data_IF_511198112958
#
_entry.id   IF_511198112958
#
_cell.length_a   1.000
_cell.length_b   1.000
_cell.length_c   1.000
_cell.angle_alpha   90.00
_cell.angle_beta   90.00
_cell.angle_gamma   90.00
#
_symmetry.space_group_name_H-M   'P 1'
#
loop_
_entity.id
_entity.type
_entity.pdbx_description
1 polymer ?
#
# COMPACT_ATOMS: atom_id res chain seq x y z
N UNK A 1 4.58 -4.92 19.43
CA UNK A 1 5.90 -5.70 18.80
C UNK A 1 5.38 -6.08 16.95
N UNK A 2 5.55 -5.32 16.00
CA UNK A 2 5.19 -5.43 14.85
C UNK A 2 5.86 -6.09 14.16
N UNK A 3 6.75 -7.62 14.50
CA UNK A 3 7.75 -8.00 13.88
C UNK A 3 6.96 -9.02 12.88
N UNK A 4 6.17 -8.49 11.38
CA UNK A 4 6.25 -9.37 10.54
C UNK A 4 7.09 -8.89 8.96
N UNK A 5 7.86 -9.87 9.11
CA UNK A 5 8.92 -10.06 7.32
C UNK A 5 7.96 -9.49 6.70
N UNK A 6 8.24 -8.21 5.97
CA UNK A 6 7.64 -7.91 4.73
C UNK A 6 6.59 -6.53 4.56
N UNK A 7 5.69 -6.15 5.80
CA UNK A 7 5.31 -4.88 6.10
C UNK A 7 6.44 -3.96 6.10
N UNK A 8 5.66 -3.01 5.46
CA UNK A 8 6.40 -1.45 5.59
C UNK A 8 5.72 -0.20 5.52
N UNK A 9 5.63 0.38 6.50
CA UNK A 9 5.17 1.50 7.12
C UNK A 9 5.39 2.78 5.90
N UNK A 10 4.55 3.35 5.30
CA UNK A 10 4.45 4.94 4.72
C UNK A 10 3.84 6.07 5.60
N UNK A 11 4.44 7.38 5.32
CA UNK A 11 3.57 7.89 5.98
C UNK A 11 3.14 8.85 4.72
N UNK A 12 1.60 9.42 4.84
CA UNK A 12 1.51 10.19 3.75
C UNK A 12 0.09 11.12 4.15
N UNK A 13 1.18 12.50 4.21
CA UNK A 13 0.23 13.64 5.04
C UNK A 13 0.50 13.11 6.14
N UNK A 14 -0.66 13.55 7.24
CA UNK A 14 -0.79 13.16 8.48
C UNK A 14 -1.35 11.96 8.56
N UNK A 15 -1.15 10.63 7.64
CA UNK A 15 -1.62 9.94 7.56
C UNK A 15 -0.73 8.34 7.91
N UNK A 16 -0.95 7.46 8.27
CA UNK A 16 -0.24 6.24 8.76
C UNK A 16 -0.65 5.20 7.40
N UNK A 17 0.18 4.80 6.89
CA UNK A 17 -0.05 3.58 6.14
C UNK A 17 0.59 2.49 6.53
N UNK A 18 0.47 1.31 5.72
CA UNK A 18 1.14 -0.13 6.10
C UNK A 18 0.72 -0.83 5.15
N UNK A 19 1.74 -1.03 3.96
CA UNK A 19 1.77 -1.99 2.92
C UNK A 19 2.57 -3.29 2.77
N UNK A 20 2.07 -4.01 2.43
CA UNK A 20 3.17 -5.94 2.00
C UNK A 20 2.11 -6.22 0.64
N UNK A 21 3.36 -6.95 0.12
CA UNK A 21 3.22 -7.99 -1.53
C UNK A 21 2.60 -8.73 -0.59
N UNK A 22 1.59 -9.62 -1.38
CA UNK A 22 1.09 -10.70 -0.93
C UNK A 22 1.64 -11.49 -2.52
N UNK A 23 2.33 -12.71 -2.11
CA UNK A 23 2.45 -14.02 -3.37
C UNK A 23 2.02 -14.56 -3.52
N UNK A 24 1.06 -15.36 -4.26
CA UNK A 24 0.15 -16.16 -4.58
C UNK A 24 0.73 -17.17 -5.71
N UNK A 25 -0.14 -18.45 -6.12
CA UNK A 25 0.55 -19.02 -7.29
C UNK A 25 -0.08 -18.17 -8.48
N UNK A 26 0.88 -17.57 -8.91
CA UNK A 26 0.20 -16.78 -10.64
C UNK A 26 -0.32 -15.70 -10.36
N UNK A 27 -0.03 -15.01 -8.76
CA UNK A 27 -0.87 -13.80 -8.96
C UNK A 27 -0.35 -13.23 -7.53
N UNK A 28 0.21 -11.74 -7.89
CA UNK A 28 1.23 -11.20 -7.02
C UNK A 28 -0.01 -10.18 -6.79
N UNK A 29 -0.33 -9.05 -5.45
CA UNK A 29 -0.86 -8.35 -4.80
C UNK A 29 -0.59 -7.63 -3.85
N UNK A 30 -0.78 -6.33 -3.59
CA UNK A 30 -0.02 -5.09 -3.08
C UNK A 30 -1.44 -4.66 -2.23
N UNK A 31 -1.27 -4.79 -0.82
CA UNK A 31 -1.89 -4.65 0.07
C UNK A 31 -1.59 -3.51 1.00
N UNK A 32 -2.13 -2.22 0.78
CA UNK A 32 -2.17 -0.61 1.39
C UNK A 32 -3.29 -0.74 2.69
N UNK A 33 -2.84 -0.83 3.48
CA UNK A 33 -3.77 -0.55 4.87
C UNK A 33 -3.37 0.96 5.57
N UNK A 34 -4.44 1.47 6.26
CA UNK A 34 -4.20 2.49 7.24
C UNK A 34 -3.90 2.04 7.99
N UNK A 35 -3.67 3.24 9.03
CA UNK A 35 -3.47 2.79 10.96
C UNK A 35 -4.60 2.29 11.02
N UNK A 36 -5.84 3.46 10.63
CA UNK A 36 -7.06 3.31 11.20
C UNK A 36 -7.88 1.97 10.58
N UNK A 37 -7.39 1.65 9.50
CA UNK A 37 -7.93 0.45 8.94
C UNK A 37 -9.27 0.88 8.45
N UNK A 38 -9.81 1.84 8.35
CA UNK A 38 -10.50 2.41 7.34
C UNK A 38 -10.52 2.54 5.68
N UNK A 39 -9.03 2.64 5.24
CA UNK A 39 -8.35 2.59 4.27
C UNK A 39 -7.86 1.34 3.94
N UNK A 40 -8.09 0.36 3.12
CA UNK A 40 -7.60 -1.01 2.52
C UNK A 40 -7.96 -0.98 0.55
N UNK A 41 -6.93 -0.76 0.47
CA UNK A 41 -6.25 -1.01 -0.90
C UNK A 41 -5.74 -2.38 -1.68
N UNK A 42 -6.50 -2.89 -2.54
CA UNK A 42 -6.08 -4.20 -2.87
C UNK A 42 -5.74 -3.88 -4.44
N UNK A 43 -4.77 -4.04 -4.61
CA UNK A 43 -3.70 -3.89 -6.23
C UNK A 43 -3.46 -5.17 -6.85
N UNK A 44 -3.77 -5.66 -7.97
CA UNK A 44 -3.25 -6.37 -8.81
C UNK A 44 -1.48 -5.70 -8.82
N UNK A 45 -0.45 -6.47 -8.36
CA UNK A 45 0.68 -6.34 -8.88
C UNK A 45 0.96 -7.55 -9.60
N UNK A 46 1.40 -6.85 -11.36
CA UNK A 46 2.36 -7.89 -11.79
C UNK A 46 3.81 -8.08 -11.58
N UNK A 47 4.36 -9.20 -11.26
CA UNK A 47 5.81 -9.72 -11.65
C UNK A 47 6.40 -8.94 -12.71
N UNK A 48 6.77 -8.14 -12.89
CA UNK A 48 8.14 -7.18 -12.91
C UNK A 48 9.17 -7.36 -12.51
N UNK A 49 10.29 -7.48 -12.48
CA UNK A 49 11.74 -7.64 -11.90
C UNK A 49 11.64 -5.92 -10.79
N UNK A 50 11.18 -5.44 -10.60
CA UNK A 50 10.77 -3.92 -10.08
C UNK A 50 10.30 -4.71 -8.51
N UNK A 51 11.04 -4.42 -7.83
CA UNK A 51 10.90 -4.53 -6.15
C UNK A 51 9.48 -3.35 -6.18
N UNK A 52 8.28 -3.44 -5.76
CA UNK A 52 7.72 -2.60 -5.06
C UNK A 52 7.88 -1.44 -4.55
N UNK A 53 8.19 -0.35 -5.14
CA UNK A 53 8.73 0.66 -4.08
C UNK A 53 7.87 2.08 -2.89
N UNK A 54 8.23 2.38 -2.24
CA UNK A 54 6.96 3.46 -1.63
C UNK A 54 6.51 4.43 -2.54
N UNK A 55 7.30 5.11 -3.62
CA UNK A 55 7.09 5.62 -4.49
C UNK A 55 5.83 4.78 -5.53
N UNK A 56 5.38 3.75 -5.46
CA UNK A 56 4.82 2.85 -6.42
C UNK A 56 3.35 2.81 -5.56
N UNK A 57 3.50 2.67 -3.94
CA UNK A 57 2.36 2.66 -3.20
C UNK A 57 1.95 4.39 -2.67
N UNK A 58 2.67 4.88 -3.04
CA UNK A 58 1.85 6.65 -2.82
C UNK A 58 1.27 6.52 -4.21
N UNK A 59 1.53 6.65 -5.12
CA UNK A 59 0.65 6.47 -6.60
C UNK A 59 -0.41 5.62 -6.34
N UNK A 60 -0.41 4.63 -6.23
CA UNK A 60 -1.77 3.76 -5.62
C UNK A 60 -2.60 4.72 -4.54
N UNK A 61 -2.07 5.07 -3.57
CA UNK A 61 -2.90 5.57 -2.36
C UNK A 61 -3.49 7.02 -3.05
N UNK A 62 -2.89 7.80 -3.87
CA UNK A 62 -3.11 9.13 -4.80
C UNK A 62 -3.93 8.80 -5.60
N UNK A 63 -4.10 7.46 -6.40
CA UNK A 63 -5.17 7.11 -7.11
C UNK A 63 -6.74 6.71 -6.36
N UNK A 64 -6.39 6.07 -5.28
CA UNK A 64 -7.29 5.07 -5.03
C UNK A 64 -7.86 5.98 -3.56
N UNK A 65 -6.75 7.18 -2.88
CA UNK A 65 -7.44 8.20 -1.98
C UNK A 65 -6.82 9.43 -2.88
N UNK A 66 -7.17 10.00 -4.13
CA UNK A 66 -7.13 11.32 -4.49
C UNK A 66 -7.89 11.96 -3.08
N UNK A 67 -7.18 12.62 -2.29
CA UNK A 67 -7.30 13.91 -0.92
C UNK A 67 -8.77 14.74 -1.96
N UNK A 68 -10.15 14.46 -1.94
CA UNK A 68 -10.76 15.28 -2.24
C UNK A 68 -10.39 16.16 -0.74
N UNK A 69 -9.75 17.39 -0.77
CA UNK A 69 -9.28 18.50 0.41
C UNK A 69 -10.78 18.66 0.81
N UNK A 70 -11.35 18.42 1.88
CA UNK A 70 -12.53 19.11 2.48
C UNK A 70 -12.02 20.57 2.39
N UNK A 71 -13.14 21.11 1.90
CA UNK A 71 -14.02 22.68 2.35
C UNK A 71 -12.97 23.50 1.08
#
# INVERSE_FOLDING_TARGET
MVSKKGKRKLVYGDKVFYWYVRVTEGRHRIHVISEDKKIRICSPFRDTEESVTSAAVRALIDKHYPEKEPV
#
